data_IF_396267588609
#
_entry.id   IF_396267588609
#
_cell.length_a   1.000
_cell.length_b   1.000
_cell.length_c   1.000
_cell.angle_alpha   90.00
_cell.angle_beta   90.00
_cell.angle_gamma   90.00
#
_symmetry.space_group_name_H-M   'P 1'
#
loop_
_entity.id
_entity.type
_entity.pdbx_description
1 polymer ?
#
# COMPACT_ATOMS: atom_id res chain seq x y z
N UNK A 1 -1.29 -10.33 -19.68
CA UNK A 1 -1.63 -9.09 -20.71
C UNK A 1 -1.86 -10.38 -21.94
N UNK A 2 -1.10 -11.36 -22.23
CA UNK A 2 -1.34 -12.22 -23.41
C UNK A 2 -2.77 -12.93 -23.26
N UNK A 3 -2.46 -13.53 -21.73
CA UNK A 3 -4.04 -14.57 -21.72
C UNK A 3 -5.12 -13.36 -21.76
N UNK A 4 -5.53 -12.14 -21.66
CA UNK A 4 -6.11 -11.84 -21.53
C UNK A 4 -6.87 -11.46 -22.89
N UNK A 5 -5.83 -11.01 -23.99
CA UNK A 5 -5.65 -11.33 -25.30
C UNK A 5 -6.58 -12.40 -25.96
N UNK A 6 -5.54 -13.63 -25.38
CA UNK A 6 -6.20 -14.82 -25.72
C UNK A 6 -7.48 -15.13 -25.82
N UNK A 7 -7.91 -14.55 -24.35
CA UNK A 7 -9.31 -14.56 -23.96
C UNK A 7 -10.46 -13.92 -25.14
N UNK A 8 -9.87 -12.89 -25.32
CA UNK A 8 -10.69 -11.91 -26.62
C UNK A 8 -10.60 -12.42 -27.91
N UNK A 9 -9.60 -13.02 -28.16
CA UNK A 9 -9.32 -13.54 -29.78
C UNK A 9 -10.25 -14.85 -29.47
N UNK A 10 -10.18 -15.50 -28.76
CA UNK A 10 -11.34 -17.19 -28.72
C UNK A 10 -12.98 -16.71 -28.36
N UNK A 11 -13.56 -14.90 -27.76
CA UNK A 11 -14.45 -14.75 -27.43
C UNK A 11 -14.91 -14.34 -29.27
N UNK A 12 -14.13 -13.77 -30.23
CA UNK A 12 -14.31 -13.38 -31.38
C UNK A 12 -14.55 -14.56 -32.20
N UNK A 13 -13.68 -15.87 -31.74
CA UNK A 13 -13.59 -17.16 -33.19
C UNK A 13 -14.98 -18.04 -32.75
N UNK A 14 -15.12 -18.04 -31.70
CA UNK A 14 -16.41 -18.56 -30.51
C UNK A 14 -17.71 -18.39 -31.24
N UNK A 15 -17.45 -17.46 -31.77
CA UNK A 15 -18.79 -16.66 -32.95
C UNK A 15 -19.28 -17.53 -34.09
N UNK A 16 -18.12 -17.83 -34.54
CA UNK A 16 -18.25 -18.65 -35.69
C UNK A 16 -17.51 -20.57 -36.04
N UNK A 17 -17.17 -20.51 -34.84
CA UNK A 17 -16.72 -22.48 -34.29
C UNK A 17 -17.54 -22.19 -33.23
N UNK A 18 -18.27 -22.46 -33.13
CA UNK A 18 -19.85 -22.65 -32.02
C UNK A 18 -19.16 -24.07 -30.88
N UNK A 19 -19.34 -25.01 -31.91
CA UNK A 19 -19.15 -26.59 -31.50
C UNK A 19 -17.42 -26.78 -31.60
N UNK A 20 -16.32 -26.25 -31.30
CA UNK A 20 -15.20 -26.51 -31.66
C UNK A 20 -14.75 -26.84 -29.80
N UNK A 21 -14.20 -27.61 -29.63
CA UNK A 21 -13.35 -27.25 -28.02
C UNK A 21 -12.51 -26.33 -27.97
N UNK A 22 -12.51 -25.86 -26.79
CA UNK A 22 -11.36 -24.80 -26.82
C UNK A 22 -10.75 -25.31 -25.43
N UNK A 23 -9.44 -24.97 -25.45
CA UNK A 23 -8.16 -25.56 -25.22
C UNK A 23 -7.18 -24.12 -24.66
N UNK A 24 -6.86 -23.29 -23.74
CA UNK A 24 -6.11 -22.12 -23.53
C UNK A 24 -4.66 -22.71 -22.71
N UNK A 25 -4.00 -22.08 -23.24
CA UNK A 25 -2.31 -22.28 -22.50
C UNK A 25 -1.83 -21.68 -22.31
N UNK A 26 -0.75 -21.48 -21.30
CA UNK A 26 -0.25 -20.45 -20.81
C UNK A 26 0.98 -20.95 -19.77
N UNK A 27 2.10 -20.30 -20.27
CA UNK A 27 3.41 -20.36 -19.82
C UNK A 27 4.06 -19.85 -18.28
N UNK A 28 3.13 -18.53 -17.86
CA UNK A 28 3.13 -18.33 -16.87
C UNK A 28 2.76 -19.21 -15.92
N UNK A 29 3.56 -19.76 -14.35
CA UNK A 29 2.84 -20.60 -13.59
C UNK A 29 1.88 -19.44 -12.66
N UNK A 30 2.05 -18.27 -12.58
CA UNK A 30 1.59 -17.49 -11.57
C UNK A 30 -0.05 -16.75 -12.31
N UNK A 31 -0.01 -17.10 -13.21
CA UNK A 31 -1.11 -16.24 -13.91
C UNK A 31 -2.35 -17.18 -14.14
N UNK A 32 -1.90 -18.73 -13.72
CA UNK A 32 -3.00 -20.24 -13.97
C UNK A 32 -3.18 -19.52 -12.46
N UNK A 33 -3.24 -19.63 -11.35
CA UNK A 33 -3.64 -19.37 -10.15
C UNK A 33 -4.37 -18.49 -9.88
N UNK A 34 -3.96 -17.02 -10.88
CA UNK A 34 -5.43 -15.73 -11.08
C UNK A 34 -6.35 -16.25 -11.64
N UNK A 35 -6.04 -16.84 -12.84
CA UNK A 35 -7.56 -17.85 -13.31
C UNK A 35 -8.16 -18.77 -13.05
N UNK A 36 -7.75 -18.93 -12.32
CA UNK A 36 -8.82 -20.21 -11.32
C UNK A 36 -9.29 -19.83 -10.25
N UNK A 37 -8.64 -18.71 -9.51
CA UNK A 37 -9.49 -17.92 -8.68
C UNK A 37 -10.12 -16.94 -8.64
N UNK A 38 -10.82 -16.65 -7.42
CA UNK A 38 -11.66 -15.70 -7.30
C UNK A 38 -10.98 -13.91 -7.31
N UNK A 39 -11.58 -13.20 -8.72
CA UNK A 39 -10.90 -12.23 -9.01
C UNK A 39 -10.81 -11.10 -7.85
N UNK A 40 -11.69 -10.99 -6.77
CA UNK A 40 -11.73 -10.06 -6.05
C UNK A 40 -10.80 -10.21 -5.03
N UNK A 41 -9.63 -11.68 -4.45
CA UNK A 41 -9.04 -11.94 -3.73
C UNK A 41 -7.38 -10.90 -4.71
N UNK A 42 -7.57 -10.49 -5.85
CA UNK A 42 -6.48 -9.48 -6.31
C UNK A 42 -6.40 -8.05 -6.37
N UNK A 43 -5.35 -7.37 -6.44
CA UNK A 43 -4.94 -5.73 -6.16
C UNK A 43 -6.05 -5.51 -7.94
N UNK A 44 -6.23 -4.25 -7.88
CA UNK A 44 -7.77 -3.48 -8.86
C UNK A 44 -7.32 -3.94 -10.19
N UNK A 45 -5.92 -3.78 -10.87
CA UNK A 45 -5.44 -3.90 -12.15
C UNK A 45 -4.76 -5.45 -12.35
N UNK A 46 -4.89 -6.18 -11.60
CA UNK A 46 -4.79 -8.05 -11.90
C UNK A 46 -6.80 -8.44 -12.05
N UNK A 47 -7.37 -7.64 -10.73
CA UNK A 47 -8.52 -8.44 -10.54
C UNK A 47 -9.26 -7.78 -11.78
N UNK A 48 -9.24 -6.89 -12.86
CA UNK A 48 -10.07 -6.49 -13.48
C UNK A 48 -9.66 -7.29 -15.10
N UNK A 49 -8.63 -7.63 -15.16
CA UNK A 49 -8.20 -8.33 -16.16
C UNK A 49 -9.05 -9.66 -16.16
N UNK A 50 -8.55 -10.45 -14.64
CA UNK A 50 -9.07 -11.85 -14.24
C UNK A 50 -10.60 -12.08 -14.58
N UNK A 51 -11.64 -11.21 -13.67
CA UNK A 51 -12.80 -10.72 -14.20
C UNK A 51 -12.58 -10.50 -15.28
N UNK A 52 -12.43 -10.16 -16.80
CA UNK A 52 -12.68 -9.96 -18.02
C UNK A 52 -12.28 -11.44 -18.29
N UNK A 53 -11.21 -11.85 -18.43
CA UNK A 53 -11.14 -13.59 -18.93
C UNK A 53 -11.89 -14.41 -18.72
N UNK A 54 -12.46 -14.32 -17.07
CA UNK A 54 -13.47 -15.07 -16.52
C UNK A 54 -15.08 -14.86 -17.44
N UNK A 55 -15.32 -13.70 -17.74
CA UNK A 55 -16.41 -13.29 -18.56
C UNK A 55 -16.31 -14.01 -20.08
N UNK A 56 -15.02 -14.67 -20.17
CA UNK A 56 -14.77 -14.99 -21.69
C UNK A 56 -14.70 -16.74 -21.93
N UNK A 57 -14.20 -16.94 -21.07
CA UNK A 57 -13.35 -17.93 -20.72
C UNK A 57 -13.57 -18.63 -19.86
N UNK A 58 -14.06 -20.20 -19.46
CA UNK A 58 -14.35 -21.09 -18.38
C UNK A 58 -13.05 -21.10 -17.60
N UNK A 59 -12.24 -21.24 -16.32
CA UNK A 59 -11.44 -21.17 -16.03
C UNK A 59 -10.69 -22.51 -15.88
N UNK A 60 -11.39 -23.56 -16.54
CA UNK A 60 -11.35 -24.77 -16.12
C UNK A 60 -10.57 -24.87 -17.71
N UNK A 61 -10.92 -24.30 -18.78
CA UNK A 61 -9.81 -24.47 -20.01
C UNK A 61 -8.61 -23.98 -19.97
N UNK A 62 -8.12 -23.22 -19.07
CA UNK A 62 -6.70 -23.08 -19.22
C UNK A 62 -5.96 -23.86 -18.35
N UNK A 63 -5.14 -24.12 -18.68
CA UNK A 63 -3.63 -25.07 -18.87
C UNK A 63 -2.08 -24.77 -18.75
N UNK A 64 -1.53 -25.09 -18.22
CA UNK A 64 0.14 -24.50 -17.86
C UNK A 64 0.81 -25.50 -19.02
N UNK A 65 1.39 -24.81 -19.99
CA UNK A 65 2.35 -24.62 -21.13
C UNK A 65 4.73 -24.85 -20.55
N UNK A 66 4.98 -25.73 -20.26
CA UNK A 66 6.08 -25.22 -19.65
C UNK A 66 7.06 -23.80 -20.69
N UNK A 67 7.50 -23.38 -20.15
CA UNK A 67 8.13 -22.35 -21.50
C UNK A 67 9.26 -22.89 -22.05
N UNK A 68 10.12 -24.17 -21.80
CA UNK A 68 10.99 -24.78 -22.93
C UNK A 68 10.11 -25.51 -24.17
N UNK A 69 8.88 -25.72 -23.56
CA UNK A 69 8.04 -26.03 -24.70
C UNK A 69 7.10 -25.36 -25.27
N UNK A 70 6.89 -24.08 -25.33
CA UNK A 70 5.98 -23.30 -25.69
C UNK A 70 6.71 -22.63 -26.70
N UNK A 71 6.32 -22.97 -28.22
CA UNK A 71 6.89 -22.54 -29.44
C UNK A 71 6.72 -20.70 -29.61
N UNK A 72 5.98 -20.46 -29.16
CA UNK A 72 5.66 -19.07 -28.92
C UNK A 72 6.91 -18.44 -27.97
N UNK A 73 7.82 -19.33 -27.13
CA UNK A 73 8.80 -18.37 -26.66
C UNK A 73 10.02 -18.32 -27.06
N UNK A 74 10.18 -19.67 -28.35
CA UNK A 74 11.75 -20.03 -28.89
C UNK A 74 11.52 -18.10 -29.86
N UNK A 75 10.78 -17.55 -30.50
CA UNK A 75 10.20 -16.42 -31.05
C UNK A 75 10.92 -15.41 -30.39
N UNK A 76 10.01 -14.98 -28.94
CA UNK A 76 10.33 -13.81 -28.36
C UNK A 76 11.88 -13.82 -27.55
N UNK A 77 12.54 -14.99 -27.29
CA UNK A 77 13.60 -15.22 -26.75
C UNK A 77 14.83 -15.63 -28.09
N UNK A 78 14.34 -15.37 -29.15
CA UNK A 78 15.42 -15.39 -30.44
C UNK A 78 16.06 -17.00 -30.31
N UNK A 79 16.02 -17.42 -31.85
CA UNK A 79 16.62 -18.95 -31.99
C UNK A 79 17.57 -18.44 -33.17
N UNK A 80 18.43 -19.73 -33.18
CA UNK A 80 19.15 -19.21 -34.44
C UNK A 80 18.37 -20.26 -35.29
N UNK A 81 18.76 -19.81 -37.12
CA UNK A 81 18.02 -20.55 -38.33
C UNK A 81 18.49 -21.92 -38.28
N UNK A 82 19.83 -21.97 -37.61
CA UNK A 82 20.21 -23.48 -37.95
C UNK A 82 19.50 -24.55 -37.09
N UNK A 83 19.21 -23.85 -35.67
CA UNK A 83 18.33 -24.56 -34.36
C UNK A 83 17.13 -24.46 -34.87
N UNK A 84 16.04 -23.35 -35.90
CA UNK A 84 14.95 -23.07 -36.22
C UNK A 84 14.34 -24.52 -36.74
N UNK A 85 15.10 -25.04 -38.16
CA UNK A 85 15.13 -25.64 -39.13
C UNK A 85 14.81 -27.13 -38.68
N UNK A 86 15.79 -27.56 -37.40
CA UNK A 86 16.00 -28.62 -36.84
C UNK A 86 14.69 -28.84 -35.81
N UNK A 87 13.75 -27.80 -34.85
CA UNK A 87 13.25 -27.58 -34.26
C UNK A 87 11.71 -28.45 -34.01
N UNK A 88 11.65 -29.58 -33.64
CA UNK A 88 10.58 -30.41 -33.54
C UNK A 88 9.24 -29.37 -33.11
N UNK A 89 9.29 -28.85 -32.36
CA UNK A 89 8.43 -28.29 -31.29
C UNK A 89 8.01 -27.23 -32.04
N UNK A 90 8.79 -26.34 -32.66
CA UNK A 90 8.62 -25.31 -33.32
C UNK A 90 7.15 -25.57 -34.56
N UNK A 91 7.93 -27.06 -35.64
CA UNK A 91 7.22 -26.91 -36.66
C UNK A 91 5.87 -28.34 -36.27
N UNK A 92 5.85 -29.03 -35.18
CA UNK A 92 5.00 -30.40 -35.05
C UNK A 92 4.52 -30.02 -33.94
N UNK A 93 4.99 -29.09 -32.97
CA UNK A 93 3.89 -28.69 -31.80
C UNK A 93 4.86 -29.79 -30.81
N UNK A 94 4.35 -29.55 -29.57
CA UNK A 94 4.83 -30.27 -28.43
C UNK A 94 4.47 -31.47 -28.26
N UNK A 95 5.26 -32.65 -28.14
CA UNK A 95 4.18 -34.06 -28.35
C UNK A 95 2.91 -34.38 -27.41
N UNK A 96 2.53 -33.75 -26.26
CA UNK A 96 1.69 -33.76 -25.05
C UNK A 96 0.47 -32.99 -25.88
N UNK A 97 0.25 -32.13 -26.78
CA UNK A 97 -0.45 -31.63 -27.36
C UNK A 97 -1.12 -32.71 -28.39
N UNK A 98 -0.61 -33.09 -28.84
CA UNK A 98 -0.82 -34.37 -30.31
C UNK A 98 -1.35 -35.66 -29.78
N UNK A 99 -0.99 -36.01 -28.44
CA UNK A 99 -1.38 -36.83 -28.03
C UNK A 99 -2.51 -37.12 -27.57
N UNK A 100 -2.86 -35.69 -27.22
CA UNK A 100 -4.39 -35.57 -26.16
C UNK A 100 -4.38 -36.04 -25.27
N UNK A 101 -2.78 -36.04 -24.17
CA UNK A 101 -3.00 -36.69 -22.90
C UNK A 101 -2.45 -35.98 -22.33
N UNK A 102 -3.62 -35.16 -21.58
CA UNK A 102 -3.56 -34.22 -20.77
C UNK A 102 -3.17 -34.52 -19.53
N UNK A 103 -3.07 -35.83 -19.33
CA UNK A 103 -2.55 -36.37 -17.63
C UNK A 103 -1.04 -36.09 -17.34
N UNK A 104 -0.27 -35.89 -18.71
CA UNK A 104 1.06 -35.55 -18.30
C UNK A 104 1.11 -34.15 -17.81
N UNK A 105 0.61 -33.02 -17.64
CA UNK A 105 0.58 -32.16 -17.35
C UNK A 105 1.00 -32.05 -15.67
N UNK A 106 -0.14 -32.86 -15.41
CA UNK A 106 0.16 -33.10 -13.83
C UNK A 106 1.35 -33.62 -12.85
N UNK A 107 2.28 -34.25 -13.89
CA UNK A 107 3.34 -34.76 -13.24
C UNK A 107 4.84 -34.39 -13.03
N UNK A 108 4.71 -32.67 -13.56
CA UNK A 108 6.12 -31.81 -13.57
C UNK A 108 6.15 -30.54 -12.62
N UNK A 109 6.77 -30.92 -11.66
CA UNK A 109 7.30 -30.39 -10.18
C UNK A 109 5.90 -29.36 -9.95
N UNK A 110 5.61 -29.55 -8.76
CA UNK A 110 4.86 -28.64 -7.57
C UNK A 110 6.05 -27.68 -6.70
N UNK A 111 7.15 -26.70 -7.81
CA UNK A 111 7.12 -25.84 -7.52
C UNK A 111 6.03 -24.72 -7.54
N UNK A 112 5.19 -24.34 -6.93
CA UNK A 112 4.12 -23.48 -6.51
C UNK A 112 4.41 -22.35 -7.20
N UNK A 113 4.10 -20.98 -7.53
CA UNK A 113 4.82 -19.90 -7.82
C UNK A 113 4.68 -19.77 -6.71
N UNK A 114 6.23 -18.95 -6.05
CA UNK A 114 6.44 -18.50 -5.07
C UNK A 114 5.27 -17.87 -4.50
N UNK A 115 4.99 -18.40 -3.13
CA UNK A 115 3.80 -18.01 -2.55
C UNK A 115 4.12 -16.59 -2.01
N UNK A 116 5.06 -15.79 -2.09
CA UNK A 116 5.79 -14.12 -2.10
C UNK A 116 5.03 -13.80 -3.05
N UNK A 117 5.70 -13.97 -4.23
CA UNK A 117 5.10 -13.16 -5.30
C UNK A 117 3.16 -13.48 -5.50
N UNK A 118 2.68 -14.52 -5.35
CA UNK A 118 1.19 -14.41 -5.32
C UNK A 118 0.90 -13.78 -4.52
N UNK A 119 1.37 -13.75 -2.73
CA UNK A 119 0.65 -12.81 -1.76
C UNK A 119 1.21 -11.23 -2.60
N UNK A 120 2.08 -10.92 -2.93
CA UNK A 120 2.24 -9.63 -3.29
C UNK A 120 1.07 -8.93 -4.87
N UNK A 121 0.47 -9.64 -5.04
CA UNK A 121 -0.65 -9.46 -6.26
C UNK A 121 -1.91 -9.48 -5.00
N UNK A 122 -2.07 -10.27 -4.12
CA UNK A 122 -3.09 -10.01 -3.41
C UNK A 122 -3.26 -8.85 -2.85
N UNK A 123 -4.70 -8.78 -2.39
CA UNK A 123 -5.66 -7.27 -1.93
C UNK A 123 -5.15 -7.89 -0.45
N UNK A 124 -4.68 -7.02 -0.20
CA UNK A 124 -4.35 -6.84 1.46
C UNK A 124 -5.93 -6.46 2.01
N UNK A 125 -7.04 -7.20 2.50
CA UNK A 125 -7.91 -6.66 3.20
C UNK A 125 -7.45 -6.92 4.34
N UNK A 126 -7.00 -5.57 4.94
CA UNK A 126 -6.46 -5.37 6.44
C UNK A 126 -8.24 -5.92 7.42
N UNK A 127 -8.30 -7.04 7.85
CA UNK A 127 -9.48 -7.31 9.06
C UNK A 127 -8.92 -6.62 9.49
N UNK A 128 -10.15 -5.66 10.14
CA UNK A 128 -10.02 -5.16 11.53
C UNK A 128 -9.72 -5.71 11.98
N UNK A 129 -8.75 -6.18 13.11
CA UNK A 129 -8.73 -6.86 14.68
C UNK A 129 -8.55 -5.75 15.27
N UNK A 130 -9.74 -6.29 15.56
CA UNK A 130 -10.23 -4.94 17.21
C UNK A 130 -9.33 -4.95 18.21
N UNK A 131 -8.10 -3.54 18.00
CA UNK A 131 -7.72 -3.30 18.86
C UNK A 131 -8.37 -2.30 19.73
N UNK A 132 -7.62 -2.64 21.04
CA UNK A 132 -8.46 -1.65 22.38
C UNK A 132 -8.57 -0.10 21.76
N UNK A 133 -9.72 0.26 21.56
CA UNK A 133 -9.98 1.84 20.80
C UNK A 133 -10.04 2.44 21.99
N UNK A 134 -8.91 3.13 22.31
CA UNK A 134 -8.51 4.22 22.77
C UNK A 134 -9.54 5.00 22.44
N UNK A 135 -10.41 5.84 22.61
CA UNK A 135 -11.60 6.54 22.35
C UNK A 135 -10.93 8.05 23.01
N UNK A 136 -11.01 8.72 21.96
CA UNK A 136 -9.95 10.14 22.46
C UNK A 136 -11.05 11.04 22.79
N UNK A 137 -10.20 11.75 23.51
CA UNK A 137 -11.24 12.71 24.73
C UNK A 137 -11.91 13.27 24.00
N UNK A 138 -11.52 14.08 22.90
CA UNK A 138 -12.28 14.77 22.22
C UNK A 138 -12.83 14.10 20.64
N UNK A 139 -13.79 14.16 20.03
CA UNK A 139 -14.12 14.11 18.80
C UNK A 139 -13.16 15.23 17.88
N UNK A 140 -12.00 14.40 16.86
CA UNK A 140 -11.53 15.41 16.18
C UNK A 140 -12.13 15.97 15.06
N UNK A 141 -13.06 15.42 14.33
CA UNK A 141 -14.27 16.00 13.20
C UNK A 141 -14.14 17.05 13.72
N UNK A 142 -14.74 17.72 14.32
CA UNK A 142 -15.33 18.66 14.90
C UNK A 142 -14.94 19.85 14.82
N UNK A 143 -13.20 20.12 14.63
CA UNK A 143 -12.31 20.57 14.64
C UNK A 143 -11.72 21.36 12.83
N UNK A 144 -12.16 22.17 12.42
CA UNK A 144 -11.83 22.70 11.37
C UNK A 144 -10.13 23.03 11.44
N UNK A 145 -9.75 23.89 12.39
CA UNK A 145 -8.80 24.85 13.42
C UNK A 145 -7.78 23.73 13.90
N UNK A 146 -6.14 24.11 13.44
CA UNK A 146 -5.31 23.48 14.00
C UNK A 146 -5.42 24.11 15.48
N UNK A 147 -5.04 25.23 15.82
CA UNK A 147 -4.91 25.97 16.69
C UNK A 147 -5.92 26.03 17.79
N UNK A 148 -7.03 25.86 17.48
CA UNK A 148 -8.30 25.75 18.29
C UNK A 148 -8.80 24.61 18.72
N UNK A 149 -7.91 23.54 17.76
CA UNK A 149 -8.02 22.01 18.58
C UNK A 149 -7.15 22.03 19.71
N UNK A 150 -5.95 22.34 19.73
CA UNK A 150 -4.79 21.80 20.35
C UNK A 150 -5.26 23.09 21.56
N UNK A 151 -5.71 24.25 21.70
CA UNK A 151 -5.81 25.40 22.67
C UNK A 151 -7.15 24.37 23.74
N UNK A 152 -8.01 23.90 22.93
CA UNK A 152 -9.36 23.02 23.16
C UNK A 152 -8.77 21.80 24.53
N UNK A 153 -7.78 20.76 23.41
CA UNK A 153 -7.44 19.85 24.23
C UNK A 153 -6.33 20.80 25.33
N UNK A 154 -5.74 21.36 25.45
CA UNK A 154 -4.73 21.73 26.42
C UNK A 154 -5.42 22.19 27.70
N UNK A 155 -6.68 23.06 27.74
CA UNK A 155 -7.26 23.42 28.84
C UNK A 155 -8.39 22.02 29.16
N UNK A 156 -8.47 20.93 27.96
CA UNK A 156 -8.96 19.93 28.89
C UNK A 156 -8.37 18.86 29.36
N UNK A 157 -6.76 19.19 29.09
CA UNK A 157 -5.99 18.21 29.75
C UNK A 157 -5.54 19.28 31.11
N UNK A 158 -5.30 20.18 31.13
CA UNK A 158 -5.13 21.25 32.61
C UNK A 158 -6.16 20.93 33.77
N UNK A 159 -7.81 20.71 32.95
CA UNK A 159 -9.01 20.30 33.82
C UNK A 159 -8.65 19.13 34.50
N UNK A 160 -8.33 18.13 34.14
CA UNK A 160 -7.94 17.35 34.43
C UNK A 160 -6.63 17.21 35.70
N UNK A 161 -5.60 17.89 35.31
CA UNK A 161 -4.32 18.08 35.70
C UNK A 161 -5.10 18.68 37.42
N UNK A 162 -5.77 19.65 37.25
CA UNK A 162 -6.12 20.90 38.38
C UNK A 162 -7.29 19.47 39.24
N UNK A 163 -7.99 19.01 38.55
CA UNK A 163 -8.69 17.91 39.45
C UNK A 163 -8.27 17.20 39.92
N UNK A 164 -6.82 16.49 40.05
CA UNK A 164 -6.00 15.37 40.69
C UNK A 164 -5.32 16.35 41.26
N UNK A 165 -4.50 17.47 41.35
CA UNK A 165 -3.80 18.33 41.90
C UNK A 165 -4.81 19.32 43.33
N UNK A 166 -3.44 19.31 43.88
CA UNK A 166 -3.96 20.75 45.53
C UNK A 166 -3.58 21.96 44.73
N UNK A 167 -2.43 21.91 44.05
CA UNK A 167 -2.18 23.09 43.68
C UNK A 167 -2.80 23.36 41.91
N UNK A 168 -3.10 24.01 41.80
CA UNK A 168 -3.76 24.48 40.37
C UNK A 168 -3.72 25.57 39.64
N UNK A 169 -3.60 24.88 37.95
CA UNK A 169 -3.00 26.18 37.27
C UNK A 169 -4.07 26.72 36.69
N UNK A 170 -3.92 28.21 36.65
CA UNK A 170 -4.79 29.26 36.28
C UNK A 170 -4.04 30.24 35.48
N UNK A 171 -4.91 30.80 34.58
CA UNK A 171 -4.59 31.73 33.64
C UNK A 171 -4.12 31.42 32.32
N UNK A 172 -3.63 32.09 31.25
CA UNK A 172 -3.33 31.87 29.81
C UNK A 172 -2.83 30.24 29.94
N UNK A 173 -2.84 29.88 28.37
CA UNK A 173 -2.20 28.48 28.37
C UNK A 173 -0.38 28.48 28.04
N UNK A 174 0.23 27.53 28.75
CA UNK A 174 1.34 27.55 28.78
C UNK A 174 1.99 27.42 27.40
N UNK A 175 3.29 27.59 26.79
CA UNK A 175 4.04 26.72 25.56
C UNK A 175 3.74 25.38 25.66
N UNK A 176 4.47 24.95 27.21
CA UNK A 176 4.52 23.62 27.25
C UNK A 176 3.17 22.86 27.03
N UNK A 177 1.61 23.23 27.76
CA UNK A 177 0.51 22.30 27.15
C UNK A 177 0.12 22.94 26.13
N UNK A 178 0.42 23.38 24.95
CA UNK A 178 0.06 23.34 24.19
C UNK A 178 1.18 22.50 23.10
N UNK A 179 2.03 22.23 23.79
CA UNK A 179 3.18 21.06 23.09
C UNK A 179 3.10 20.25 23.47
N UNK A 180 2.15 19.80 24.65
CA UNK A 180 1.47 18.38 25.52
C UNK A 180 0.28 18.29 24.28
N UNK A 181 -0.55 18.97 24.08
CA UNK A 181 -1.54 18.80 23.59
C UNK A 181 -1.30 18.00 22.15
N UNK A 182 -0.07 18.78 21.69
CA UNK A 182 0.26 18.30 20.34
C UNK A 182 0.93 16.84 20.43
N UNK A 183 1.73 16.42 21.13
CA UNK A 183 1.99 15.31 21.79
C UNK A 183 1.11 14.30 21.69
N UNK A 184 -0.38 14.50 22.60
CA UNK A 184 -1.43 13.60 22.60
C UNK A 184 -1.63 13.56 21.47
N UNK A 185 -1.96 14.67 20.68
CA UNK A 185 -2.81 14.20 19.25
C UNK A 185 -1.34 13.35 18.41
N UNK A 186 -0.69 13.59 18.18
CA UNK A 186 0.64 12.56 17.57
C UNK A 186 0.37 11.43 18.02
N UNK A 187 0.74 10.93 19.53
CA UNK A 187 0.48 9.87 19.67
C UNK A 187 -0.88 8.90 19.22
N UNK A 188 -1.66 9.33 19.59
CA UNK A 188 -3.32 8.73 18.96
C UNK A 188 -3.44 8.34 18.12
N UNK A 189 -2.88 9.74 16.68
CA UNK A 189 -2.87 9.22 15.52
C UNK A 189 -1.75 8.05 15.04
N UNK A 190 -0.62 7.99 15.68
CA UNK A 190 0.31 6.77 15.75
C UNK A 190 -0.22 5.52 16.18
N UNK A 191 -0.96 5.80 17.21
CA UNK A 191 -1.22 4.29 17.85
C UNK A 191 -2.10 3.68 17.20
N UNK A 192 -3.33 4.40 16.61
CA UNK A 192 -4.45 4.23 16.01
C UNK A 192 -4.17 4.06 14.33
N UNK A 193 -2.87 4.13 13.90
CA UNK A 193 -2.85 3.77 12.42
C UNK A 193 -1.12 2.71 12.44
N UNK A 194 -0.59 2.72 13.55
CA UNK A 194 0.80 1.96 13.65
C UNK A 194 1.04 1.17 14.85
N UNK A 195 -0.16 0.78 15.15
CA UNK A 195 -0.43 -0.02 16.76
C UNK A 195 0.82 -1.51 16.72
N UNK A 196 0.54 -2.34 15.44
CA UNK A 196 1.77 -3.13 15.37
C UNK A 196 3.01 -2.48 15.36
N UNK A 197 3.23 -2.00 14.73
CA UNK A 197 5.23 -1.34 14.50
C UNK A 197 5.49 -0.63 15.66
N UNK A 198 4.70 -0.13 16.36
CA UNK A 198 4.90 0.50 18.00
C UNK A 198 4.76 -0.66 18.75
N UNK A 199 4.48 -1.20 18.70
CA UNK A 199 4.14 -2.89 20.00
C UNK A 199 5.55 -3.56 19.50
N UNK A 200 6.18 -4.06 17.95
CA UNK A 200 7.59 -4.33 17.75
C UNK A 200 8.61 -3.70 18.18
N UNK A 201 8.73 -2.33 17.75
CA UNK A 201 9.49 -1.65 18.63
C UNK A 201 9.50 -1.62 19.50
N UNK A 202 8.66 -1.64 20.59
CA UNK A 202 9.29 -1.70 21.72
C UNK A 202 9.28 -3.01 22.62
N UNK A 203 9.62 -4.03 21.89
CA UNK A 203 9.17 -5.48 22.47
C UNK A 203 10.69 -5.80 22.04
N UNK A 204 11.16 -4.88 20.63
CA UNK A 204 12.48 -5.02 20.06
C UNK A 204 12.56 -6.32 19.01
N UNK A 205 11.58 -6.39 18.58
CA UNK A 205 11.21 -7.10 17.05
C UNK A 205 11.41 -6.32 16.14
N UNK A 206 11.80 -6.79 15.22
CA UNK A 206 11.87 -6.50 13.80
C UNK A 206 10.37 -6.34 13.28
N UNK A 207 10.28 -4.71 12.43
CA UNK A 207 9.34 -4.72 11.78
C UNK A 207 9.40 -5.63 10.74
N UNK A 208 7.55 -5.80 10.28
CA UNK A 208 7.56 -6.63 9.41
C UNK A 208 8.03 -5.95 7.92
N UNK A 209 8.33 -6.34 7.07
CA UNK A 209 9.44 -6.07 5.48
C UNK A 209 8.07 -5.76 4.71
N UNK A 210 6.85 -5.60 4.97
CA UNK A 210 5.67 -5.46 4.13
C UNK A 210 4.83 -4.02 4.60
N UNK A 211 5.48 -3.56 6.08
CA UNK A 211 5.17 -2.00 6.50
C UNK A 211 5.43 -1.08 5.42
N UNK A 212 4.87 -0.08 5.40
CA UNK A 212 5.03 1.35 5.13
C UNK A 212 6.22 1.59 5.68
N UNK A 213 6.40 1.19 6.53
CA UNK A 213 7.58 1.98 7.53
C UNK A 213 8.76 1.22 8.31
N UNK A 214 9.00 -0.13 7.16
CA UNK A 214 10.27 -0.45 7.36
C UNK A 214 11.38 -0.01 6.43
N UNK A 215 11.48 0.60 5.66
CA UNK A 215 12.19 1.39 5.01
C UNK A 215 12.24 2.81 5.71
N UNK A 216 11.59 3.50 6.38
CA UNK A 216 11.88 4.42 7.07
C UNK A 216 12.98 4.56 8.55
N UNK A 217 13.13 2.83 8.45
CA UNK A 217 13.86 3.06 10.07
C UNK A 217 13.71 3.18 11.52
N UNK A 218 12.42 3.01 12.03
CA UNK A 218 11.63 4.40 13.07
C UNK A 218 12.22 3.86 13.80
N UNK A 219 11.79 4.97 14.65
CA UNK A 219 12.72 4.93 16.48
C UNK A 219 11.39 5.47 17.45
N UNK A 220 11.03 4.82 18.56
CA UNK A 220 11.04 5.67 19.57
C UNK A 220 11.50 6.42 20.27
N UNK A 221 11.13 7.76 20.50
CA UNK A 221 11.66 8.84 20.93
C UNK A 221 11.61 9.10 22.83
N UNK A 222 12.14 9.79 23.35
CA UNK A 222 11.76 9.78 25.12
C UNK A 222 10.43 9.80 25.41
N UNK A 223 10.42 11.08 24.70
CA UNK A 223 8.53 11.36 24.46
C UNK A 223 7.38 9.92 23.89
N UNK A 224 8.23 8.91 23.21
CA UNK A 224 7.04 8.37 23.09
C UNK A 224 6.07 7.94 21.52
N UNK A 225 7.04 9.37 21.14
CA UNK A 225 6.68 9.41 19.28
C UNK A 225 7.33 8.53 18.64
N UNK A 226 7.12 8.18 17.69
CA UNK A 226 7.39 7.52 16.33
C UNK A 226 8.41 8.52 15.67
N UNK A 227 9.32 8.55 15.21
CA UNK A 227 10.00 9.06 14.38
C UNK A 227 10.76 8.18 13.73
N UNK A 228 11.56 9.24 12.23
CA UNK A 228 12.44 8.43 11.19
C UNK A 228 13.88 8.54 11.80
N UNK A 229 14.77 7.70 11.74
CA UNK A 229 15.45 7.30 11.86
C UNK A 229 16.63 7.70 11.28
N UNK A 230 17.29 9.16 10.93
CA UNK A 230 17.99 9.66 9.80
C UNK A 230 19.28 9.09 9.78
N UNK A 231 20.25 8.72 8.70
CA UNK A 231 21.68 8.66 8.94
C UNK A 231 22.32 10.32 9.33
N UNK A 232 21.64 11.23 9.47
CA UNK A 232 22.08 12.54 9.17
C UNK A 232 22.44 12.61 10.79
N UNK A 233 22.76 11.69 11.56
CA UNK A 233 22.63 11.75 13.00
C UNK A 233 24.03 12.78 13.54
N UNK A 234 24.77 12.87 12.67
CA UNK A 234 26.13 14.03 12.31
C UNK A 234 25.81 15.77 12.25
N UNK A 235 24.58 15.72 12.00
CA UNK A 235 24.47 17.12 11.49
C UNK A 235 24.13 18.37 12.16
N UNK A 236 24.41 19.61 12.03
CA UNK A 236 24.30 21.03 13.03
C UNK A 236 22.56 21.33 13.12
N UNK A 237 21.94 20.54 12.24
CA UNK A 237 20.13 20.49 12.01
C UNK A 237 19.68 20.15 13.29
N UNK A 238 18.42 20.85 14.00
CA UNK A 238 17.41 21.25 14.43
C UNK A 238 17.14 19.42 14.84
N UNK A 239 16.42 18.62 15.40
CA UNK A 239 16.22 17.38 16.13
C UNK A 239 15.02 17.12 15.27
N UNK A 240 14.09 18.04 15.31
CA UNK A 240 12.95 17.72 14.36
C UNK A 240 13.14 17.56 12.58
N UNK A 241 14.17 17.86 12.57
CA UNK A 241 14.88 18.46 10.81
C UNK A 241 15.41 17.03 10.98
N UNK A 242 16.42 16.34 11.77
CA UNK A 242 16.93 15.54 11.44
C UNK A 242 16.38 14.04 11.59
N UNK A 243 15.55 14.06 12.79
CA UNK A 243 14.34 12.57 13.26
C UNK A 243 13.09 13.48 13.47
N UNK A 244 12.18 13.06 11.86
CA UNK A 244 11.34 13.66 11.88
C UNK A 244 9.87 13.17 12.29
N UNK A 245 9.23 13.55 12.74
CA UNK A 245 8.13 12.47 13.21
C UNK A 245 7.05 12.05 12.20
N UNK A 246 6.62 10.61 12.48
CA UNK A 246 6.14 9.91 11.32
C UNK A 246 4.78 10.11 11.41
N UNK A 247 4.16 10.57 10.68
CA UNK A 247 2.50 10.64 10.89
C UNK A 247 1.90 9.79 9.32
N UNK A 248 0.77 9.08 9.74
CA UNK A 248 0.03 8.74 9.03
C UNK A 248 -1.04 9.38 8.11
N UNK A 249 -2.07 9.17 6.93
CA UNK A 249 -2.52 10.01 6.47
C UNK A 249 -4.10 10.29 6.96
N UNK A 250 -4.01 10.81 7.87
CA UNK A 250 -5.43 10.82 8.63
C UNK A 250 -5.89 12.55 8.80
N UNK A 251 -6.84 12.68 9.51
CA UNK A 251 -7.39 13.66 9.74
C UNK A 251 -6.29 14.77 10.32
N UNK A 252 -5.61 14.57 11.44
CA UNK A 252 -5.04 15.17 12.31
C UNK A 252 -3.81 15.64 11.23
N UNK A 253 -3.24 14.88 10.76
CA UNK A 253 -2.20 15.15 9.59
C UNK A 253 -2.60 15.75 8.06
N UNK A 254 -4.18 15.80 7.88
CA UNK A 254 -5.26 16.91 7.40
C UNK A 254 -4.87 18.27 7.90
N UNK A 255 -5.22 18.34 9.65
CA UNK A 255 -5.31 19.92 9.67
C UNK A 255 -3.88 20.40 10.45
N UNK A 256 -2.55 19.51 10.37
CA UNK A 256 -1.34 20.01 10.36
C UNK A 256 -1.54 20.58 8.90
N UNK A 257 -1.02 19.96 7.78
CA UNK A 257 -1.30 20.34 6.44
C UNK A 257 -1.94 21.76 5.84
N UNK A 258 -3.07 21.77 6.55
CA UNK A 258 -4.15 22.89 6.61
C UNK A 258 -3.73 24.57 7.13
N UNK A 259 -2.69 23.79 8.42
CA UNK A 259 -1.84 25.31 9.30
C UNK A 259 -0.62 25.17 8.50
N UNK A 260 -0.24 24.31 7.75
CA UNK A 260 1.21 24.73 7.22
C UNK A 260 0.81 25.46 5.79
N UNK A 261 -0.42 24.97 5.28
CA UNK A 261 -1.01 26.07 3.66
C UNK A 261 -1.03 27.32 3.81
N UNK A 262 -1.28 27.80 5.25
CA UNK A 262 -2.42 28.79 5.98
C UNK A 262 -0.95 29.60 5.96
N UNK A 263 0.52 29.05 6.92
CA UNK A 263 1.69 29.77 7.37
C UNK A 263 2.11 30.10 6.05
N UNK A 264 2.21 29.26 4.90
CA UNK A 264 3.02 29.54 4.21
C UNK A 264 2.56 30.25 2.52
N UNK A 265 1.00 31.24 3.09
CA UNK A 265 0.43 32.23 2.41
C UNK A 265 -0.30 31.48 1.16
N UNK A 266 -1.10 30.18 1.44
CA UNK A 266 -1.27 29.53 0.17
C UNK A 266 -0.24 29.11 -1.12
N UNK A 267 1.14 29.45 -1.18
CA UNK A 267 1.67 29.28 -1.99
C UNK A 267 1.89 27.89 -3.00
N UNK A 268 1.58 26.97 -2.33
CA UNK A 268 1.13 25.84 -3.35
C UNK A 268 1.76 24.61 -2.28
N UNK A 269 1.45 23.30 -3.54
CA UNK A 269 2.19 22.28 -2.97
C UNK A 269 3.54 21.99 -2.49
N UNK A 270 4.53 22.06 -3.27
CA UNK A 270 5.61 22.30 -3.13
C UNK A 270 6.30 22.85 -1.66
N UNK A 271 5.94 24.28 -1.53
CA UNK A 271 6.58 25.12 -0.07
C UNK A 271 5.47 24.69 1.16
N UNK A 272 4.06 24.19 0.89
CA UNK A 272 3.57 23.32 2.18
C UNK A 272 4.32 22.06 2.81
N UNK A 273 4.92 21.21 1.25
CA UNK A 273 5.49 20.24 2.06
C UNK A 273 7.04 20.59 1.78
N UNK A 274 7.78 22.01 2.29
CA UNK A 274 8.68 21.70 2.81
C UNK A 274 8.95 22.35 4.20
N UNK A 275 7.55 23.16 4.27
CA UNK A 275 7.41 23.60 5.70
C UNK A 275 7.10 22.24 6.89
N UNK A 276 5.71 21.51 6.21
CA UNK A 276 5.64 20.10 6.64
C UNK A 276 7.18 19.16 7.04
N UNK A 277 7.60 19.17 6.08
CA UNK A 277 8.47 18.36 6.28
C UNK A 277 9.73 18.42 7.60
N UNK A 278 10.02 20.05 7.65
CA UNK A 278 10.72 20.37 9.29
C UNK A 278 10.77 19.59 9.99
N UNK A 279 9.57 19.34 10.52
CA UNK A 279 8.86 18.80 11.85
C UNK A 279 8.09 17.16 11.33
N UNK A 280 7.61 17.25 10.03
CA UNK A 280 6.68 16.01 9.89
C UNK A 280 7.53 14.95 8.90
N UNK A 281 7.28 13.52 8.99
CA UNK A 281 7.16 12.65 7.67
C UNK A 281 6.14 12.35 7.60
N UNK A 282 5.10 12.40 6.77
CA UNK A 282 3.97 12.04 6.43
C UNK A 282 3.99 11.28 5.16
N UNK A 283 3.81 9.76 5.62
CA UNK A 283 3.50 9.28 4.54
C UNK A 283 2.92 9.42 3.20
N UNK A 284 3.55 9.33 2.16
CA UNK A 284 3.39 9.94 0.61
C UNK A 284 2.67 11.08 0.59
N UNK A 285 3.40 11.99 1.16
CA UNK A 285 3.06 13.38 1.86
C UNK A 285 2.64 14.22 0.86
N UNK A 286 3.50 14.48 -0.31
CA UNK A 286 3.04 15.24 -1.54
C UNK A 286 1.71 14.98 -2.34
N UNK A 287 1.27 13.89 -2.50
CA UNK A 287 0.07 13.10 -2.70
C UNK A 287 -1.23 13.99 -1.67
N UNK A 288 -0.69 13.64 -0.84
CA UNK A 288 -1.91 13.53 0.39
C UNK A 288 -2.07 15.18 0.43
N UNK A 289 -1.13 16.42 0.52
CA UNK A 289 -1.29 17.59 0.51
C UNK A 289 -1.33 18.27 -0.93
N UNK A 290 -1.01 17.72 -1.91
CA UNK A 290 -1.96 18.09 -3.33
C UNK A 290 -3.54 17.76 -2.74
N UNK A 291 -3.93 16.56 -2.37
CA UNK A 291 -5.51 16.75 -1.77
C UNK A 291 -6.02 17.30 -1.13
N UNK A 292 -4.77 17.87 -0.29
CA UNK A 292 -5.55 18.54 0.54
C UNK A 292 -5.78 20.46 0.11
N UNK A 293 -4.65 20.72 -0.77
CA UNK A 293 -4.49 22.04 -1.17
C UNK A 293 -5.89 22.53 -2.02
N UNK A 294 -5.82 21.26 -3.28
CA UNK A 294 -6.94 21.64 -4.15
C UNK A 294 -8.50 21.66 -3.83
N UNK A 295 -8.52 20.92 -2.24
CA UNK A 295 -10.03 21.27 -1.88
C UNK A 295 -10.19 22.63 -1.56
N UNK A 296 -8.98 22.87 -0.28
CA UNK A 296 -8.63 24.30 -0.25
C UNK A 296 -8.98 25.50 -1.16
N UNK A 297 -8.86 25.42 -2.35
CA UNK A 297 -7.96 26.73 -3.23
C UNK A 297 -9.50 26.43 -3.95
N UNK A 298 -10.02 24.99 -4.44
CA UNK A 298 -11.46 25.47 -4.98
C UNK A 298 -12.85 26.18 -4.27
N UNK A 299 -12.75 26.04 -2.60
CA UNK A 299 -13.64 27.10 -1.97
C UNK A 299 -13.12 28.33 -1.36
N UNK A 300 -12.14 28.52 -2.12
CA UNK A 300 -11.66 30.10 -1.96
C UNK A 300 -12.22 31.50 -3.30
N UNK A 301 -12.31 30.34 -4.37
CA UNK A 301 -12.82 31.01 -5.54
C UNK A 301 -14.41 30.82 -6.01
#
# INVERSE_FOLDING_TARGET
MAALIGARLIASIREHFANAKVYMWTDSKIVLPWIKNNPRRWKTFVQNRVTEIQEKTPPEVWNHCPGCENPADKITRGLSIKNLVNDQVWWHGPPWLIQQDTSCVSSYDDSDPDPLSIASEERIITLATSAESVEPVLDIQKFSNFHKLLRVTAYVLRFVKNSKSKEKTVGHLSTEELSSAMDYWIKLSQFQCFSNEINCIKCNKCIDKSSKLYGLNPKIDEKGLLRVNSRLVKSSLDVGEVNPIILPNDYFSRLIVLNSHERVLHTGVNETLIQTRAKFWILRARRFIKSVCMVVDFVKN
#
